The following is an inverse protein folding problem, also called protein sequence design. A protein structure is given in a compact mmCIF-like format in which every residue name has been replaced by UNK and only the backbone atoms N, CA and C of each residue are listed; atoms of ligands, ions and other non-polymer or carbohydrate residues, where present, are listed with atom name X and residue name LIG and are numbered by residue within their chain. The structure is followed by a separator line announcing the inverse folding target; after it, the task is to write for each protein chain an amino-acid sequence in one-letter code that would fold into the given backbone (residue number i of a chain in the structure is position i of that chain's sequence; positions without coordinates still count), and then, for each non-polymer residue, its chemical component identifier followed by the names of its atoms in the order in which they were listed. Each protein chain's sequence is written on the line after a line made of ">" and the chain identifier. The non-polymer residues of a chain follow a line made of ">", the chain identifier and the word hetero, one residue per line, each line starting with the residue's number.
data_IF_343027423268
#
_entry.id   IF_343027423268
#
_cell.length_a   1.000
_cell.length_b   1.000
_cell.length_c   1.000
_cell.angle_alpha   90.00
_cell.angle_beta   90.00
_cell.angle_gamma   90.00
#
_symmetry.space_group_name_H-M   'P 1'
#
loop_
_entity.id
_entity.type
_entity.pdbx_description
1 polymer ?
#
# COMPACT_ATOMS: atom_id res chain seq x y z
N UNK A 1 -13.25 4.24 -5.49
CA UNK A 1 -12.69 3.54 -5.54
C UNK A 1 -11.45 3.67 -5.56
N UNK A 2 -10.72 3.66 -7.02
CA UNK A 2 -9.27 4.17 -7.05
C UNK A 2 -8.74 5.32 -6.13
N UNK A 3 -9.65 6.29 -6.24
CA UNK A 3 -9.00 7.58 -5.56
C UNK A 3 -8.96 7.60 -4.26
N UNK A 4 -9.82 6.30 -3.37
CA UNK A 4 -9.55 5.84 -1.63
C UNK A 4 -8.04 4.92 -1.93
N UNK A 5 -8.50 4.31 -2.57
CA UNK A 5 -7.07 3.32 -3.07
C UNK A 5 -5.77 4.22 -2.94
N UNK A 6 -5.71 4.99 -3.80
CA UNK A 6 -4.42 5.91 -4.10
C UNK A 6 -4.32 6.99 -2.88
N UNK A 7 -5.31 7.37 -2.26
CA UNK A 7 -4.92 8.00 -0.82
C UNK A 7 -4.33 7.14 0.43
N UNK A 8 -4.94 5.76 0.78
CA UNK A 8 -4.17 5.11 1.17
C UNK A 8 -3.27 4.76 1.04
N UNK A 9 -2.87 4.20 -0.35
CA UNK A 9 -1.48 4.50 -0.66
C UNK A 9 -0.38 5.30 0.02
N UNK A 10 -0.70 6.80 -0.18
CA UNK A 10 -0.53 7.92 0.14
C UNK A 10 0.04 7.39 1.69
N UNK A 11 -1.35 7.82 2.55
CA UNK A 11 -1.17 7.32 3.93
C UNK A 11 -0.16 6.07 4.60
N UNK A 12 0.03 5.48 3.70
CA UNK A 12 0.98 3.86 4.20
C UNK A 12 2.54 4.64 3.97
N UNK A 13 2.68 4.90 2.97
CA UNK A 13 4.04 5.70 2.75
C UNK A 13 4.50 6.81 3.35
N UNK A 14 3.70 7.60 3.41
CA UNK A 14 3.74 9.00 4.84
C UNK A 14 4.46 8.31 5.80
N UNK A 15 2.97 7.22 6.39
CA UNK A 15 3.49 6.55 7.68
C UNK A 15 4.98 6.23 7.61
N UNK A 16 5.29 5.27 6.99
CA UNK A 16 6.44 4.55 6.36
C UNK A 16 7.76 5.89 6.71
N UNK A 17 7.73 6.57 6.03
CA UNK A 17 8.64 7.91 6.11
C UNK A 17 8.77 8.32 7.35
N UNK A 18 7.97 8.28 8.16
CA UNK A 18 7.76 9.00 9.51
C UNK A 18 8.23 8.10 10.42
N UNK A 19 8.50 7.04 9.99
CA UNK A 19 9.11 5.90 10.69
C UNK A 19 11.09 5.43 9.76
N UNK A 20 11.34 6.09 9.02
CA UNK A 20 12.60 6.26 8.24
C UNK A 20 12.45 5.26 7.10
N UNK A 21 11.64 4.63 6.64
CA UNK A 21 11.69 4.26 5.52
C UNK A 21 11.06 5.03 4.41
N UNK A 22 12.52 5.73 3.73
CA UNK A 22 12.62 6.68 2.66
C UNK A 22 11.64 5.98 1.66
N UNK A 23 10.77 6.97 0.51
CA UNK A 23 10.36 6.25 -0.24
C UNK A 23 11.37 6.61 -1.77
N UNK A 24 10.97 5.47 -2.06
CA UNK A 24 12.09 5.43 -3.71
C UNK A 24 10.57 5.59 -4.67
N UNK A 25 10.72 6.15 -5.81
CA UNK A 25 10.04 6.50 -7.11
C UNK A 25 10.19 5.82 -7.97
N UNK A 26 11.52 4.86 -7.75
CA UNK A 26 11.69 4.18 -8.87
C UNK A 26 11.10 2.20 -8.43
N UNK A 27 10.75 1.79 -7.92
CA UNK A 27 10.33 0.83 -7.12
C UNK A 27 8.18 0.98 -7.55
N UNK A 28 7.96 -0.14 -8.33
CA UNK A 28 6.88 -0.43 -8.06
C UNK A 28 5.52 -0.53 -6.92
N UNK A 29 5.15 -0.40 -6.56
CA UNK A 29 3.61 -0.55 -5.18
C UNK A 29 4.44 -1.66 -4.76
N UNK A 30 4.33 -3.29 -5.24
CA UNK A 30 4.70 -4.17 -4.90
C UNK A 30 5.85 -4.50 -4.02
N UNK A 31 6.78 -3.39 -4.97
CA UNK A 31 8.42 -3.76 -4.17
C UNK A 31 8.43 -2.91 -3.44
N UNK A 32 7.86 -1.58 -3.41
CA UNK A 32 7.95 -0.75 -2.02
C UNK A 32 7.02 -0.97 -0.87
N UNK A 33 5.94 -2.70 -0.88
CA UNK A 33 5.06 -2.56 0.11
C UNK A 33 6.00 -3.70 0.53
N UNK A 34 6.73 -4.37 -0.11
CA UNK A 34 7.81 -5.40 0.29
C UNK A 34 8.85 -4.75 1.34
N UNK A 35 9.56 -3.61 1.00
CA UNK A 35 10.54 -2.65 1.45
C UNK A 35 10.03 -2.41 3.09
N UNK A 36 8.87 -1.69 3.05
CA UNK A 36 8.01 -1.18 3.93
C UNK A 36 7.94 -2.67 4.76
N UNK A 37 7.89 -3.50 3.99
CA UNK A 37 7.71 -4.99 5.91
C UNK A 37 8.35 -5.47 5.97
N UNK A 38 9.65 -5.24 5.53
CA UNK A 38 10.49 -5.50 6.00
C UNK A 38 11.55 -4.78 6.62
N UNK A 39 11.48 -3.31 6.23
CA UNK A 39 12.24 -2.43 7.11
C UNK A 39 11.76 -2.23 8.48
N UNK A 40 10.15 -1.74 8.37
CA UNK A 40 8.99 -1.82 9.31
C UNK A 40 8.94 -3.13 10.22
N UNK A 41 9.36 -3.83 9.64
CA UNK A 41 9.21 -5.33 10.74
C UNK A 41 7.96 -5.92 10.65
N UNK A 42 7.21 -5.67 9.67
CA UNK A 42 5.85 -5.88 9.99
C UNK A 42 5.50 -7.43 9.78
N UNK A 43 4.23 -7.72 10.52
CA UNK A 43 4.27 -9.44 10.99
C UNK A 43 3.19 -9.63 10.57
N UNK A 44 2.29 -10.78 10.12
CA UNK A 44 1.38 -11.27 9.94
C UNK A 44 0.23 -10.16 9.49
N UNK A 45 -0.83 -10.34 9.86
CA UNK A 45 -1.95 -9.17 9.13
C UNK A 45 -1.32 -7.86 8.71
N UNK A 46 -0.59 -7.17 9.26
CA UNK A 46 -0.25 -5.91 9.35
C UNK A 46 0.82 -6.31 7.92
N UNK A 47 1.81 -6.98 8.01
CA UNK A 47 2.39 -7.37 6.57
C UNK A 47 1.51 -7.47 5.13
N UNK A 48 0.62 -7.97 5.50
CA UNK A 48 -0.36 -8.76 4.65
C UNK A 48 -1.18 -7.37 4.11
N UNK A 49 -1.53 -6.49 4.92
CA UNK A 49 -2.46 -5.65 5.02
C UNK A 49 -1.84 -4.46 3.47
N UNK A 50 -0.43 -4.26 4.20
CA UNK A 50 0.24 -3.13 3.00
C UNK A 50 0.19 -4.26 1.42
N UNK A 51 0.64 -5.40 1.67
CA UNK A 51 0.53 -6.18 0.45
C UNK A 51 -0.53 -5.92 -0.37
N UNK A 52 -1.78 -6.16 0.20
CA UNK A 52 -3.53 -6.39 -0.32
C UNK A 52 -3.30 -4.65 -0.81
N UNK A 53 -3.26 -3.70 -0.24
CA UNK A 53 -3.13 -2.23 -0.44
C UNK A 53 -2.27 -1.99 -1.92
N UNK A 54 -0.57 -2.21 -2.34
CA UNK A 54 0.12 -2.40 -3.24
C UNK A 54 -0.85 -3.36 -4.02
N UNK A 55 -1.46 -4.20 -4.07
CA UNK A 55 -1.98 -5.61 -4.77
C UNK A 55 -2.99 -4.42 -5.84
N UNK A 56 -3.76 -3.70 -4.96
CA UNK A 56 -4.44 -2.63 -5.34
C UNK A 56 -4.23 -1.51 -6.23
N UNK A 57 -3.57 -0.80 -5.63
CA UNK A 57 -2.70 0.48 -6.62
C UNK A 57 -2.50 0.16 -7.75
N UNK A 58 -1.56 -1.27 -7.79
CA UNK A 58 -1.05 -2.02 -8.91
C UNK A 58 -2.07 -2.53 -9.90
N UNK A 59 -3.69 -2.88 -9.63
CA UNK A 59 -4.61 -2.91 -10.60
C UNK A 59 -5.53 -1.68 -10.53
N UNK A 60 -4.82 -0.47 -10.07
CA UNK A 60 -5.12 0.81 -10.37
C UNK A 60 -5.27 1.78 -10.96
N UNK A 61 -3.72 0.98 -11.42
CA UNK A 61 -2.54 1.77 -12.53
C UNK A 61 -2.11 0.98 -13.51
N UNK A 62 -2.81 -0.25 -13.59
CA UNK A 62 -1.86 -1.35 -14.85
C UNK A 62 -3.42 -1.81 -15.39
N UNK A 63 -4.32 -2.32 -14.32
CA UNK A 63 -5.75 -3.13 -15.21
C UNK A 63 -6.71 -2.01 -16.16
N UNK A 64 -6.52 -2.70 -17.25
CA UNK A 64 -7.80 -2.31 -17.92
C UNK A 64 -9.28 -1.65 -17.20
N UNK A 65 -9.36 -2.56 -16.70
CA UNK A 65 -10.99 -3.01 -15.97
C UNK A 65 -10.65 -3.06 -14.55
N UNK A 66 -9.84 -1.98 -13.83
CA UNK A 66 -9.74 -2.61 -12.27
C UNK A 66 -11.06 -2.89 -11.47
N UNK A 67 -10.95 -4.06 -10.14
CA UNK A 67 -11.79 -4.58 -9.85
C UNK A 67 -11.79 -3.87 -8.32
N UNK A 68 -13.20 -3.53 -7.63
CA UNK A 68 -12.76 -2.84 -6.46
C UNK A 68 -12.50 -3.87 -5.19
N UNK A 69 -11.56 -3.89 -4.59
CA UNK A 69 -11.19 -4.48 -3.40
C UNK A 69 -11.96 -3.53 -2.12
N UNK A 70 -12.65 -3.98 -1.57
CA UNK A 70 -14.02 -3.68 -0.22
C UNK A 70 -12.99 -3.19 0.49
N UNK A 71 -13.35 -2.03 1.28
CA UNK A 71 -13.36 -1.36 2.53
C UNK A 71 -11.28 -1.28 3.20
N UNK A 72 -10.72 -1.36 2.34
CA UNK A 72 -8.76 -0.77 2.29
C UNK A 72 -9.18 0.07 3.26
N UNK A 73 -9.26 1.60 2.90
CA UNK A 73 -9.64 2.79 3.57
C UNK A 73 -10.13 2.70 5.23
N UNK A 74 -11.21 1.42 5.37
CA UNK A 74 -11.92 1.68 6.81
C UNK A 74 -10.91 0.59 7.28
N UNK A 75 -9.95 -0.49 6.99
CA UNK A 75 -9.35 -1.52 7.38
C UNK A 75 -7.23 -0.12 7.33
N UNK A 76 -7.18 0.47 6.63
CA UNK A 76 -6.23 1.82 7.10
C UNK A 76 -6.50 2.85 8.35
N UNK A 77 -7.87 2.82 8.98
CA UNK A 77 -7.85 3.91 10.14
C UNK A 77 -7.73 2.77 11.29
N UNK A 78 -8.12 1.50 11.35
CA UNK A 78 -7.65 0.51 12.46
C UNK A 78 -6.56 0.53 13.49
#
# INVERSE_FOLDING_TARGET
>A
TAARTLAVWREVNDTAWDYGVEPDESQTPRRAAARIVRLGELRGESADAVHRVARAVEEVLYAPRPQPVADLAEEAGR
#
